data_IF_559681244188
#
_entry.id   IF_559681244188
#
_cell.length_a   1.000
_cell.length_b   1.000
_cell.length_c   1.000
_cell.angle_alpha   90.00
_cell.angle_beta   90.00
_cell.angle_gamma   90.00
#
_symmetry.space_group_name_H-M   'P 1'
#
loop_
_entity.id
_entity.type
_entity.pdbx_description
1 polymer ?
#
# COMPACT_ATOMS: atom_id res chain seq x y z
N UNK A 1 1.71 2.82 -14.54
CA UNK A 1 2.21 3.39 -13.48
C UNK A 1 2.65 2.72 -12.23
N UNK A 2 3.46 2.13 -11.51
CA UNK A 2 3.64 1.43 -10.53
C UNK A 2 3.51 2.83 -8.86
N UNK A 3 3.10 2.63 -7.83
CA UNK A 3 3.40 3.05 -6.87
C UNK A 3 3.49 2.11 -5.40
N UNK A 4 4.64 3.01 -4.43
CA UNK A 4 4.38 2.40 -3.15
C UNK A 4 3.50 2.99 -2.28
N UNK A 5 2.32 2.14 -1.65
CA UNK A 5 1.54 2.59 -0.38
C UNK A 5 2.36 2.49 0.39
N UNK A 6 1.80 3.92 1.60
CA UNK A 6 2.24 3.94 2.60
C UNK A 6 1.14 4.30 3.60
N UNK A 7 0.76 3.23 4.67
CA UNK A 7 -0.41 4.33 5.69
C UNK A 7 0.36 3.95 6.72
N UNK A 8 0.52 5.48 7.75
CA UNK A 8 0.73 5.63 9.39
C UNK A 8 2.06 5.51 9.05
N UNK A 9 2.79 5.62 7.62
CA UNK A 9 4.26 5.47 7.82
C UNK A 9 4.75 3.61 7.52
N UNK A 10 4.15 2.80 7.52
CA UNK A 10 3.91 1.34 6.78
C UNK A 10 4.11 1.14 5.22
N UNK A 11 4.70 0.53 5.14
CA UNK A 11 5.00 0.21 3.74
C UNK A 11 3.93 -0.88 3.40
N UNK A 12 2.80 -0.53 2.47
CA UNK A 12 2.69 -2.23 2.03
C UNK A 12 3.28 -3.16 1.58
N UNK A 13 3.13 -4.43 2.28
CA UNK A 13 4.11 -5.76 2.06
C UNK A 13 3.14 -6.78 1.19
N UNK A 14 2.09 -6.66 0.50
CA UNK A 14 1.28 -7.82 0.37
C UNK A 14 0.15 -8.47 1.08
N UNK A 15 -0.59 -9.44 1.13
CA UNK A 15 -1.30 -10.31 1.56
C UNK A 15 -1.29 -11.27 2.48
N UNK A 16 -2.15 -11.51 3.74
CA UNK A 16 -2.23 -12.34 4.51
C UNK A 16 -3.88 -12.99 3.73
N UNK A 17 -3.42 -14.03 3.12
CA UNK A 17 -4.51 -15.04 1.87
C UNK A 17 -5.33 -15.67 2.94
N UNK A 18 -4.50 -16.12 4.26
CA UNK A 18 -5.46 -16.79 5.09
C UNK A 18 -6.32 -16.08 6.03
N UNK A 19 -5.93 -14.94 6.04
CA UNK A 19 -7.36 -13.78 7.09
C UNK A 19 -7.80 -12.89 6.07
N UNK A 20 -7.11 -12.87 4.62
CA UNK A 20 -7.93 -11.98 3.41
C UNK A 20 -7.84 -10.63 3.89
N UNK A 21 -6.30 -10.37 4.70
CA UNK A 21 -6.09 -9.15 5.57
C UNK A 21 -4.89 -8.39 4.62
N UNK A 22 -4.97 -7.19 3.94
CA UNK A 22 -3.54 -6.52 3.92
C UNK A 22 -2.00 -6.26 5.08
N UNK A 23 -1.23 -6.29 4.52
CA UNK A 23 0.06 -6.50 5.51
C UNK A 23 0.60 -5.27 5.30
N UNK A 24 0.90 -4.72 6.04
CA UNK A 24 1.81 -3.21 6.32
C UNK A 24 3.08 -3.74 7.17
N UNK A 25 4.07 -2.91 6.51
CA UNK A 25 5.25 -3.23 7.39
C UNK A 25 6.64 -1.76 7.69
N UNK A 26 6.91 -1.67 8.57
CA UNK A 26 7.45 -0.66 8.60
C UNK A 26 9.02 -0.38 7.81
N UNK A 27 9.41 -2.32 7.35
CA UNK A 27 10.34 -2.38 6.64
C UNK A 27 10.35 -1.61 5.08
N UNK A 28 10.65 -0.59 4.47
CA UNK A 28 10.69 -0.39 3.49
C UNK A 28 10.99 -1.48 2.19
N UNK A 29 12.06 -2.50 2.60
CA UNK A 29 12.62 -3.37 1.80
C UNK A 29 11.52 -4.26 1.16
N UNK A 30 10.42 -4.25 2.12
CA UNK A 30 9.17 -5.78 1.99
C UNK A 30 8.05 -4.60 0.98
N UNK A 31 7.92 -3.74 0.60
CA UNK A 31 7.32 -2.50 0.12
C UNK A 31 6.87 -3.24 -1.38
N UNK A 32 5.87 -3.55 -1.57
CA UNK A 32 5.04 -4.17 -2.34
C UNK A 32 4.95 -3.12 -3.72
N UNK A 33 5.62 -3.34 -5.14
CA UNK A 33 4.79 -2.22 -5.69
C UNK A 33 3.39 -2.76 -6.49
N UNK A 34 2.36 -1.59 -6.69
CA UNK A 34 1.17 -1.91 -6.94
C UNK A 34 1.33 -0.96 -8.28
N UNK A 35 0.27 -1.21 -9.50
CA UNK A 35 -0.26 -0.74 -10.40
C UNK A 35 -1.32 0.03 -9.71
N UNK A 36 -2.64 0.75 -10.63
CA UNK A 36 -3.68 1.72 -10.31
C UNK A 36 -4.68 0.74 -9.83
N UNK A 37 -5.09 -0.03 -10.46
CA UNK A 37 -6.38 -1.40 -10.14
C UNK A 37 -5.82 -1.61 -8.93
N UNK A 38 -4.68 -1.81 -8.18
CA UNK A 38 -4.21 -2.61 -6.90
C UNK A 38 -4.29 -1.37 -6.19
N UNK A 39 -3.81 -0.44 -6.40
CA UNK A 39 -3.92 0.80 -5.23
C UNK A 39 -5.54 1.00 -5.32
N UNK A 40 -5.86 0.82 -5.92
CA UNK A 40 -7.98 1.41 -5.84
C UNK A 40 -8.09 0.71 -4.60
N UNK A 41 -7.80 -0.88 -4.96
CA UNK A 41 -8.44 -1.75 -4.11
C UNK A 41 -7.69 -1.69 -2.33
N UNK A 42 -6.71 -1.13 -2.65
CA UNK A 42 -6.30 -0.86 -0.90
C UNK A 42 -6.71 0.12 -0.22
N UNK A 43 -6.64 1.31 -1.09
CA UNK A 43 -7.73 2.51 -0.59
C UNK A 43 -8.77 2.41 -0.08
N UNK A 44 -9.59 1.52 -1.14
CA UNK A 44 -10.72 1.32 -0.57
C UNK A 44 -11.20 0.53 0.96
N UNK A 45 -10.08 -0.59 0.51
CA UNK A 45 -9.73 -1.59 2.17
C UNK A 45 -9.51 -0.67 3.55
N UNK A 46 -8.80 0.06 3.19
CA UNK A 46 -8.09 0.95 4.27
C UNK A 46 -8.63 2.12 4.43
N UNK A 47 -9.72 2.48 3.95
CA UNK A 47 -10.87 3.33 4.41
C UNK A 47 -11.94 2.84 4.82
N UNK A 48 -12.17 1.79 4.45
CA UNK A 48 -13.12 0.66 5.17
C UNK A 48 -12.97 0.93 6.73
N UNK A 49 -11.79 0.22 6.59
CA UNK A 49 -10.68 -0.30 8.10
C UNK A 49 -10.80 1.02 8.93
N UNK A 50 -10.67 2.60 8.65
CA UNK A 50 -10.88 3.55 9.65
C UNK A 50 -12.23 3.91 9.56
N UNK A 51 -13.39 3.39 8.93
CA UNK A 51 -15.13 3.89 9.28
C UNK A 51 -15.45 2.69 10.14
N UNK A 52 -14.54 1.54 10.32
CA UNK A 52 -14.86 0.42 10.98
C UNK A 52 -14.63 0.83 12.71
N UNK A 53 -13.49 1.29 12.52
CA UNK A 53 -12.76 1.55 13.56
C UNK A 53 -11.76 0.30 13.95
N UNK A 54 -11.25 -0.54 12.97
CA UNK A 54 -10.71 -1.31 12.64
C UNK A 54 -8.93 -1.19 13.07
N UNK A 55 -8.53 -0.34 12.38
CA UNK A 55 -7.59 0.88 12.11
C UNK A 55 -7.73 2.30 11.83
N UNK A 56 -7.21 2.98 12.65
CA UNK A 56 -7.37 4.41 12.43
C UNK A 56 -6.12 5.01 11.57
N UNK A 57 -6.90 5.72 10.35
CA UNK A 57 -5.88 6.30 9.48
C UNK A 57 -5.62 7.58 10.00
N UNK A 58 -4.18 7.79 9.97
CA UNK A 58 -3.54 9.26 10.35
C UNK A 58 -2.90 10.27 9.09
N UNK A 59 -2.34 9.06 7.94
CA UNK A 59 -1.67 9.30 7.12
C UNK A 59 -1.45 8.74 5.72
N UNK A 60 -2.09 8.78 4.86
CA UNK A 60 -1.96 7.79 3.47
C UNK A 60 -1.24 8.26 2.69
N UNK A 61 -0.14 8.01 1.96
CA UNK A 61 0.49 8.53 0.77
C UNK A 61 0.88 7.42 -0.15
N UNK A 62 0.86 7.98 -1.69
CA UNK A 62 1.37 7.14 -2.96
C UNK A 62 1.84 7.73 -3.76
N UNK A 63 3.49 6.83 -3.44
CA UNK A 63 4.57 7.44 -3.97
C UNK A 63 4.78 6.77 -5.33
N UNK A 64 4.71 7.30 -6.34
CA UNK A 64 4.69 7.09 -7.72
C UNK A 64 6.36 7.15 -7.93
N UNK A 65 6.44 5.54 -8.68
CA UNK A 65 8.13 5.09 -9.08
C UNK A 65 7.56 5.31 -10.54
N UNK A 66 8.73 6.49 -11.17
CA UNK A 66 8.75 7.27 -12.20
C UNK A 66 10.21 5.71 -12.51
N UNK A 67 9.46 4.39 -13.54
CA UNK A 67 10.48 3.85 -14.06
C UNK A 67 11.95 4.80 -14.89
N UNK A 68 13.06 4.84 -14.02
CA UNK A 68 14.40 5.57 -14.69
C UNK A 68 14.42 4.35 -15.70
N UNK A 69 14.03 5.17 -16.81
CA UNK A 69 14.93 4.02 -18.44
C UNK A 69 16.00 4.33 -18.16
N UNK A 70 16.71 3.49 -17.89
CA UNK A 70 18.07 2.78 -17.86
C UNK A 70 18.52 2.90 -19.64
N UNK A 71 18.88 4.13 -19.61
CA UNK A 71 19.24 4.22 -21.50
C UNK A 71 20.98 3.28 -21.31
N UNK A 72 21.16 2.19 -21.63
CA UNK A 72 22.06 1.07 -21.71
C UNK A 72 22.56 1.42 -23.79
#
# INVERSE_FOLDING_TARGET
>A
MKARIVLNGEFYAGEDKEKNKLIFSPDRRKAVLVDERRERFITQTVLGWNMSGERKLKRYEVLEVKEETKVV
#
